data_IF_425079566727
#
_entry.id   IF_425079566727
#
_cell.length_a   1.000
_cell.length_b   1.000
_cell.length_c   1.000
_cell.angle_alpha   90.00
_cell.angle_beta   90.00
_cell.angle_gamma   90.00
#
_symmetry.space_group_name_H-M   'P 1'
#
loop_
_entity.id
_entity.type
_entity.pdbx_description
1 polymer ?
#
# COMPACT_ATOMS: atom_id res chain seq x y z
N UNK A 1 1.55 20.83 32.67
CA UNK A 1 1.63 21.85 33.28
C UNK A 1 2.75 21.78 34.40
N UNK A 2 3.59 22.31 34.55
CA UNK A 2 4.03 23.06 35.70
C UNK A 2 5.85 23.18 35.47
N UNK A 3 6.15 24.57 35.49
CA UNK A 3 7.82 24.95 34.86
C UNK A 3 8.21 24.99 36.52
N UNK A 4 9.84 24.76 36.58
CA UNK A 4 10.64 25.24 38.04
C UNK A 4 11.79 25.28 37.34
N UNK A 5 12.11 26.86 38.00
CA UNK A 5 13.57 27.17 37.95
C UNK A 5 14.57 26.86 38.94
N UNK A 6 15.81 26.65 38.95
CA UNK A 6 16.70 26.74 40.25
C UNK A 6 17.02 27.63 41.11
N UNK A 7 17.83 26.71 41.91
CA UNK A 7 18.14 27.80 43.10
C UNK A 7 19.72 26.74 43.49
N UNK A 8 20.35 27.69 43.48
CA UNK A 8 21.78 27.53 43.30
C UNK A 8 22.73 28.00 45.04
N UNK A 9 22.84 27.40 46.16
CA UNK A 9 24.54 27.57 46.89
C UNK A 9 24.46 26.52 47.85
N UNK A 10 26.22 26.58 47.83
CA UNK A 10 27.08 25.93 49.35
C UNK A 10 27.06 24.68 49.54
N UNK A 11 28.82 24.14 48.91
CA UNK A 11 28.97 23.59 50.22
C UNK A 11 28.57 22.15 49.15
N UNK A 12 30.16 21.41 48.51
CA UNK A 12 30.42 20.05 47.93
C UNK A 12 28.91 19.30 47.64
N UNK A 13 28.54 19.49 46.18
CA UNK A 13 27.48 19.23 45.29
C UNK A 13 28.12 18.44 44.17
N UNK A 14 28.32 17.30 43.88
CA UNK A 14 28.86 16.89 42.40
C UNK A 14 27.34 17.67 41.05
N UNK A 15 27.79 17.80 40.52
CA UNK A 15 27.33 18.57 39.69
C UNK A 15 26.90 17.26 38.70
N UNK A 16 25.70 16.19 38.97
CA UNK A 16 25.80 15.54 38.33
C UNK A 16 24.41 16.00 36.41
N UNK A 17 25.45 16.60 36.10
CA UNK A 17 24.52 16.58 34.67
C UNK A 17 24.00 15.59 33.87
N UNK A 18 23.13 15.08 34.36
CA UNK A 18 22.49 13.91 33.34
C UNK A 18 22.84 14.49 32.11
N UNK A 19 23.50 13.97 31.16
CA UNK A 19 23.45 13.70 29.90
C UNK A 19 22.13 12.48 29.60
N UNK A 20 20.95 12.91 29.00
CA UNK A 20 20.07 12.19 28.73
C UNK A 20 20.06 11.55 27.38
N UNK A 21 20.52 10.24 27.29
CA UNK A 21 21.02 9.61 26.19
C UNK A 21 19.70 10.05 24.69
N UNK A 22 19.90 10.01 23.77
CA UNK A 22 18.85 10.14 22.46
C UNK A 22 17.84 9.26 22.43
N UNK A 23 16.81 9.56 22.21
CA UNK A 23 15.44 8.75 22.09
C UNK A 23 16.12 7.88 20.57
N UNK A 24 15.41 6.48 20.58
CA UNK A 24 15.13 6.10 18.97
C UNK A 24 14.43 7.02 18.34
N UNK A 25 14.94 7.46 17.43
CA UNK A 25 13.65 8.37 16.66
C UNK A 25 13.18 7.64 15.60
N UNK A 26 13.12 6.49 15.16
CA UNK A 26 12.27 6.14 13.97
C UNK A 26 12.33 4.05 14.46
N UNK A 27 10.94 4.10 14.57
CA UNK A 27 10.80 2.26 15.00
C UNK A 27 9.77 2.15 14.30
N UNK A 28 9.71 1.06 13.43
CA UNK A 28 8.16 0.35 12.91
C UNK A 28 8.61 -1.34 13.35
N UNK A 29 6.97 -1.31 13.15
CA UNK A 29 6.60 -3.03 13.52
C UNK A 29 5.90 -3.63 12.09
N UNK A 30 5.75 -5.13 11.39
CA UNK A 30 5.35 -5.29 10.57
C UNK A 30 5.14 -6.53 11.15
N UNK A 31 3.52 -6.92 10.60
CA UNK A 31 3.40 -8.76 10.97
C UNK A 31 4.19 -9.76 10.32
N UNK A 32 4.68 -10.75 10.82
CA UNK A 32 5.41 -11.69 9.66
C UNK A 32 4.24 -13.04 9.74
N UNK A 33 3.18 -12.67 9.47
CA UNK A 33 1.87 -13.93 9.50
C UNK A 33 0.96 -13.45 11.32
N UNK A 34 0.31 -14.72 11.32
CA UNK A 34 -0.67 -14.39 12.57
C UNK A 34 -0.47 -14.96 13.74
N UNK A 35 0.97 -14.93 14.28
CA UNK A 35 1.77 -15.41 15.15
C UNK A 35 3.25 -14.74 15.54
N UNK A 36 3.42 -13.91 14.68
CA UNK A 36 4.82 -13.38 14.83
C UNK A 36 4.71 -12.04 14.02
N UNK A 37 5.59 -10.98 14.54
CA UNK A 37 6.46 -9.48 14.19
C UNK A 37 7.24 -9.34 13.91
N UNK A 38 7.56 -8.97 13.13
CA UNK A 38 9.44 -7.92 12.93
C UNK A 38 8.87 -6.06 13.90
N UNK A 39 9.86 -6.50 14.44
CA UNK A 39 10.36 -5.35 14.40
C UNK A 39 11.74 -4.36 14.44
N UNK A 40 11.64 -3.33 14.02
CA UNK A 40 13.00 -2.29 13.41
C UNK A 40 13.38 -1.56 13.78
N UNK A 41 14.23 -0.58 13.73
CA UNK A 41 14.18 0.72 14.53
C UNK A 41 15.57 1.14 13.99
N UNK A 42 15.86 2.45 14.10
CA UNK A 42 16.78 3.44 14.05
C UNK A 42 18.43 3.28 14.93
N UNK A 43 19.62 3.23 14.86
CA UNK A 43 20.62 3.08 15.11
C UNK A 43 20.35 4.98 16.43
N UNK A 44 21.04 4.65 17.26
CA UNK A 44 21.25 5.63 18.41
C UNK A 44 23.01 5.63 18.48
N UNK A 45 23.67 6.55 18.24
CA UNK A 45 24.92 6.55 18.72
C UNK A 45 25.40 6.62 20.46
N UNK A 46 26.53 5.45 20.50
CA UNK A 46 26.75 5.27 21.83
C UNK A 46 25.83 4.78 22.81
N UNK A 47 24.79 3.52 22.07
CA UNK A 47 24.14 2.48 22.73
C UNK A 47 25.29 1.53 22.03
N UNK A 48 25.14 0.24 23.50
CA UNK A 48 25.46 -0.97 23.99
C UNK A 48 24.56 -1.70 23.26
N UNK A 49 23.22 -1.64 24.06
CA UNK A 49 22.05 -2.33 23.73
C UNK A 49 20.94 -2.12 23.89
N UNK A 50 19.84 -2.59 22.73
CA UNK A 50 18.59 -1.83 23.36
C UNK A 50 17.77 -3.09 24.15
N UNK A 51 16.53 -2.61 24.68
CA UNK A 51 15.38 -3.04 25.62
C UNK A 51 14.30 -3.14 24.25
N UNK A 52 13.50 -4.11 24.01
CA UNK A 52 12.35 -4.30 23.58
C UNK A 52 11.19 -4.51 24.71
N UNK A 53 10.00 -3.66 24.50
CA UNK A 53 8.77 -3.61 24.64
C UNK A 53 7.44 -4.21 24.12
N UNK A 54 6.64 -4.46 24.35
CA UNK A 54 5.32 -5.09 23.64
C UNK A 54 4.67 -4.83 25.08
N UNK A 55 3.41 -3.71 24.38
CA UNK A 55 2.30 -3.82 25.53
C UNK A 55 2.55 -2.95 27.04
N UNK A 56 3.66 -2.47 26.94
CA UNK A 56 4.26 -2.01 27.92
C UNK A 56 5.03 -2.91 29.08
N UNK A 57 4.95 -4.09 28.87
CA UNK A 57 6.29 -4.74 29.40
C UNK A 57 7.60 -5.44 28.51
N UNK A 58 8.24 -5.01 29.26
CA UNK A 58 9.86 -5.85 28.70
C UNK A 58 9.92 -7.01 28.39
N UNK A 59 9.76 -7.49 26.46
CA UNK A 59 9.97 -8.38 26.36
C UNK A 59 11.31 -9.17 26.11
N UNK A 60 12.40 -8.52 25.96
CA UNK A 60 13.67 -8.50 25.40
C UNK A 60 15.15 -7.69 25.77
N UNK A 61 15.88 -8.21 26.28
CA UNK A 61 16.80 -6.72 26.43
C UNK A 61 18.31 -7.44 26.13
N UNK A 62 19.58 -6.32 25.90
CA UNK A 62 20.58 -6.80 25.42
C UNK A 62 20.96 -7.16 24.20
N UNK A 63 19.95 -6.36 23.60
CA UNK A 63 19.89 -6.68 21.82
C UNK A 63 20.85 -5.72 21.28
N UNK A 64 21.98 -6.19 20.50
CA UNK A 64 23.19 -5.42 20.02
C UNK A 64 22.72 -5.19 18.86
N UNK A 65 21.33 -5.48 17.62
CA UNK A 65 21.05 -5.45 16.48
C UNK A 65 19.66 -4.52 16.37
N UNK A 66 19.59 -3.84 15.38
CA UNK A 66 18.50 -2.69 15.39
C UNK A 66 17.37 -3.96 14.71
N UNK A 67 17.06 -5.11 14.81
CA UNK A 67 15.72 -5.55 14.37
C UNK A 67 15.79 -6.90 15.10
N UNK A 68 14.48 -7.25 15.33
CA UNK A 68 14.12 -8.37 15.84
C UNK A 68 13.24 -8.96 15.94
N UNK A 69 12.52 -10.33 15.61
CA UNK A 69 11.10 -10.60 15.10
C UNK A 69 10.85 -11.63 16.43
N UNK A 70 10.05 -10.57 17.01
CA UNK A 70 9.07 -11.59 18.30
C UNK A 70 7.70 -12.39 17.99
N UNK A 71 7.80 -13.67 18.10
CA UNK A 71 6.81 -14.25 18.34
C UNK A 71 6.29 -15.33 19.08
N UNK A 72 5.09 -15.72 19.08
CA UNK A 72 4.00 -16.54 20.26
C UNK A 72 2.93 -15.53 20.30
N UNK A 73 2.83 -14.73 19.24
CA UNK A 73 1.56 -13.98 19.63
C UNK A 73 0.38 -14.37 19.35
N UNK A 74 -0.78 -13.69 19.73
CA UNK A 74 -2.04 -14.15 19.66
C UNK A 74 -2.52 -13.36 17.73
N UNK A 75 -3.43 -14.51 17.09
CA UNK A 75 -3.96 -13.83 15.85
C UNK A 75 -4.62 -12.71 15.78
N UNK A 76 -4.90 -12.27 14.71
CA UNK A 76 -5.91 -10.98 14.68
C UNK A 76 -6.17 -10.13 16.07
N UNK A 77 -4.67 -9.55 16.70
CA UNK A 77 -4.29 -9.30 17.99
C UNK A 77 -3.26 -7.85 17.52
N UNK A 78 -3.95 -6.64 18.07
CA UNK A 78 -3.38 -5.64 18.13
C UNK A 78 -2.14 -5.37 19.20
N UNK A 79 -1.06 -5.40 18.58
CA UNK A 79 0.29 -5.38 19.49
C UNK A 79 0.73 -3.65 19.54
N UNK A 80 1.85 -3.33 20.55
CA UNK A 80 2.35 -2.26 20.72
C UNK A 80 3.68 -2.41 21.05
N UNK A 81 4.81 -2.26 19.95
CA UNK A 81 5.93 -2.06 20.19
C UNK A 81 6.73 -0.67 20.22
N UNK A 82 7.55 -0.77 21.48
CA UNK A 82 8.64 0.50 21.90
C UNK A 82 9.82 -0.42 22.07
N UNK A 83 11.09 0.85 21.87
CA UNK A 83 12.61 0.39 22.45
C UNK A 83 13.02 1.59 23.00
N UNK A 84 14.08 1.08 24.00
CA UNK A 84 14.97 2.49 24.37
C UNK A 84 16.45 1.87 24.67
N UNK A 85 17.19 2.61 24.50
CA UNK A 85 18.53 2.79 23.63
C UNK A 85 19.48 2.81 25.07
N UNK A 86 20.26 2.13 25.30
CA UNK A 86 21.36 1.63 26.67
C UNK A 86 22.62 1.71 26.29
N UNK A 87 23.39 2.21 27.46
CA UNK A 87 24.87 2.06 27.53
C UNK A 87 25.21 0.81 28.57
N UNK A 88 26.46 0.49 28.40
CA UNK A 88 27.19 -0.49 29.57
C UNK A 88 26.95 -0.39 30.85
N UNK A 89 26.51 0.60 31.12
CA UNK A 89 26.78 1.24 32.48
C UNK A 89 24.71 0.98 33.28
N UNK A 90 23.78 1.00 32.09
CA UNK A 90 22.79 0.42 32.58
C UNK A 90 22.12 1.57 32.74
N UNK A 91 22.26 2.80 31.98
CA UNK A 91 21.44 4.10 31.73
C UNK A 91 21.08 4.24 30.42
N UNK A 92 19.55 4.14 30.61
CA UNK A 92 18.37 4.02 29.17
C UNK A 92 17.92 5.59 28.63
N UNK A 93 18.34 5.42 27.51
CA UNK A 93 17.19 6.46 26.90
C UNK A 93 15.76 6.71 27.41
N UNK A 94 15.06 7.98 27.07
CA UNK A 94 13.42 8.24 27.00
C UNK A 94 13.10 7.01 26.00
N UNK A 95 11.51 6.12 26.32
CA UNK A 95 11.09 5.58 25.04
C UNK A 95 11.31 6.09 23.53
N UNK A 96 10.92 5.60 22.53
CA UNK A 96 10.43 5.88 21.29
C UNK A 96 9.27 6.21 21.18
N UNK A 97 8.85 6.76 19.86
CA UNK A 97 7.90 6.48 19.55
C UNK A 97 7.19 4.66 19.40
N UNK A 98 6.04 4.87 19.51
CA UNK A 98 4.98 3.56 19.68
C UNK A 98 4.98 3.14 17.86
N UNK A 99 5.31 1.90 18.11
CA UNK A 99 4.97 1.40 16.89
C UNK A 99 3.72 -0.26 17.37
N UNK A 100 2.30 0.52 16.31
CA UNK A 100 1.24 -0.55 16.61
C UNK A 100 1.81 -1.27 15.25
N UNK A 101 0.97 -2.43 15.52
CA UNK A 101 0.99 -3.47 14.61
C UNK A 101 -0.03 -4.86 15.17
N UNK A 102 -1.04 -5.14 14.14
CA UNK A 102 -2.01 -5.96 13.87
C UNK A 102 -1.50 -7.36 13.84
N UNK A 103 -1.06 -8.40 14.00
CA UNK A 103 -1.67 -10.16 13.66
C UNK A 103 -2.06 -10.12 12.90
N UNK A 104 -2.06 -11.37 11.55
CA UNK A 104 -2.60 -11.09 10.63
C UNK A 104 -3.57 -12.43 11.09
N UNK A 105 -4.43 -12.36 10.45
CA UNK A 105 -5.77 -13.69 11.26
C UNK A 105 -5.32 -14.61 10.92
N UNK A 106 -4.62 -15.29 12.09
CA UNK A 106 -4.65 -16.89 12.27
C UNK A 106 -5.76 -18.26 11.44
N UNK A 107 -5.21 -18.64 10.80
CA UNK A 107 -6.02 -20.50 10.02
C UNK A 107 -6.90 -20.82 11.31
N UNK A 108 -8.09 -21.02 10.22
CA UNK A 108 -9.07 -22.19 10.92
C UNK A 108 -8.74 -23.03 11.64
N UNK A 109 -8.81 -23.38 12.70
CA UNK A 109 -8.62 -24.10 13.74
C UNK A 109 -9.57 -25.28 13.01
N UNK A 110 -8.72 -26.27 12.46
CA UNK A 110 -9.37 -27.60 12.05
C UNK A 110 -9.90 -28.61 12.78
N UNK A 111 -9.93 -28.07 14.33
CA UNK A 111 -10.07 -29.35 15.60
C UNK A 111 -9.23 -30.58 15.46
N UNK A 112 -9.55 -31.21 15.69
CA UNK A 112 -9.35 -33.05 16.02
C UNK A 112 -9.90 -33.67 14.60
N UNK A 113 -9.22 -34.20 13.84
CA UNK A 113 -9.76 -35.09 12.93
C UNK A 113 -10.40 -36.08 13.56
N UNK A 114 -11.42 -36.24 12.77
CA UNK A 114 -12.84 -37.01 13.25
C UNK A 114 -12.56 -38.97 12.62
N UNK A 115 -11.67 -39.01 12.53
CA UNK A 115 -11.45 -40.54 12.65
C UNK A 115 -9.65 -41.09 13.22
N UNK A 116 -9.32 -40.29 14.01
CA UNK A 116 -7.74 -40.83 14.66
C UNK A 116 -7.11 -42.30 15.08
N UNK A 117 -8.26 -43.06 14.95
CA UNK A 117 -7.90 -44.04 15.57
C UNK A 117 -7.33 -45.34 14.41
N UNK A 118 -8.06 -45.28 12.97
CA UNK A 118 -7.49 -46.30 12.06
C UNK A 118 -6.60 -45.72 10.89
N UNK A 119 -5.47 -45.28 11.42
CA UNK A 119 -4.50 -44.71 10.65
C UNK A 119 -4.80 -43.57 9.56
N UNK A 120 -5.86 -43.22 9.51
CA UNK A 120 -5.92 -41.59 8.58
C UNK A 120 -5.02 -40.95 8.50
N UNK A 121 -4.65 -39.89 7.63
CA UNK A 121 -3.68 -38.97 7.75
C UNK A 121 -4.44 -37.86 8.28
N UNK A 122 -3.64 -36.67 8.52
CA UNK A 122 -4.50 -35.15 8.88
C UNK A 122 -5.47 -34.95 7.54
N UNK A 123 -6.48 -34.15 8.12
CA UNK A 123 -7.26 -32.88 7.06
C UNK A 123 -6.07 -32.07 7.05
N UNK A 124 -5.60 -31.72 6.07
CA UNK A 124 -5.05 -30.31 6.17
C UNK A 124 -5.69 -29.23 5.33
N UNK A 125 -5.31 -27.65 5.89
CA UNK A 125 -5.34 -26.55 4.51
C UNK A 125 -4.50 -25.57 4.56
N UNK A 126 -4.40 -25.15 3.01
CA UNK A 126 -3.21 -24.05 3.17
C UNK A 126 -3.60 -22.33 2.56
N UNK A 127 -3.30 -21.93 3.19
CA UNK A 127 -3.74 -20.39 2.90
C UNK A 127 -2.53 -19.31 2.63
N UNK A 128 -2.95 -18.83 1.47
CA UNK A 128 -1.95 -18.07 0.80
C UNK A 128 -1.66 -16.75 1.55
N UNK A 129 -0.82 -15.84 1.28
CA UNK A 129 -0.41 -15.19 2.21
C UNK A 129 0.29 -14.21 0.53
N UNK A 130 0.20 -12.85 0.98
CA UNK A 130 0.41 -11.98 -0.37
C UNK A 130 1.88 -11.98 0.09
N UNK A 131 2.92 -12.25 0.66
CA UNK A 131 4.17 -11.61 0.51
C UNK A 131 5.04 -13.19 0.35
N UNK A 132 4.36 -13.89 -0.59
CA UNK A 132 4.94 -15.05 -1.12
C UNK A 132 5.35 -16.76 -0.41
N UNK A 133 4.25 -16.24 0.60
CA UNK A 133 4.11 -17.60 2.37
C UNK A 133 2.72 -17.81 2.28
N UNK A 134 2.73 -19.19 2.71
CA UNK A 134 1.36 -19.61 3.17
C UNK A 134 1.55 -20.33 4.35
N UNK A 135 0.58 -19.97 4.82
CA UNK A 135 0.00 -20.96 6.31
C UNK A 135 0.02 -22.19 6.08
N UNK A 136 0.15 -23.40 6.35
CA UNK A 136 -0.17 -24.65 6.14
C UNK A 136 -0.72 -24.80 7.65
N UNK A 137 -1.89 -25.41 7.63
CA UNK A 137 -2.50 -26.71 8.18
C UNK A 137 -2.81 -27.69 9.05
N UNK A 138 -3.12 -28.24 9.70
CA UNK A 138 -3.37 -29.74 9.71
C UNK A 138 -4.48 -29.98 11.36
N UNK A 139 -5.30 -30.91 11.19
CA UNK A 139 -6.17 -30.91 12.37
C UNK A 139 -5.35 -32.14 13.46
N UNK A 140 -5.64 -32.26 14.54
CA UNK A 140 -5.02 -33.22 15.55
C UNK A 140 -5.38 -34.59 15.20
N UNK A 141 -4.38 -34.82 15.35
CA UNK A 141 -4.57 -36.93 15.39
C UNK A 141 -4.44 -37.28 16.79
N UNK A 142 -5.07 -37.79 17.77
CA UNK A 142 -4.90 -38.38 18.58
C UNK A 142 -3.67 -39.66 18.87
N UNK A 143 -3.20 -39.16 19.69
CA UNK A 143 -2.50 -40.22 19.61
C UNK A 143 -1.10 -40.38 19.19
N UNK A 144 -0.72 -38.47 18.47
CA UNK A 144 0.46 -38.70 17.59
C UNK A 144 1.65 -38.35 18.36
N UNK A 145 2.82 -38.85 18.06
CA UNK A 145 4.08 -38.54 18.88
C UNK A 145 4.94 -37.46 18.20
N UNK A 146 3.83 -36.91 16.46
CA UNK A 146 4.70 -35.60 16.04
C UNK A 146 3.70 -35.82 14.39
N UNK A 147 4.43 -34.96 13.89
CA UNK A 147 3.70 -34.58 12.52
C UNK A 147 5.33 -34.59 11.38
N UNK A 148 4.99 -35.13 10.19
CA UNK A 148 5.71 -34.93 9.39
C UNK A 148 5.59 -34.02 8.00
N UNK A 149 6.04 -32.96 7.59
CA UNK A 149 6.00 -32.04 6.36
C UNK A 149 6.84 -32.58 5.23
N UNK A 150 6.16 -32.63 4.31
CA UNK A 150 6.40 -32.85 3.02
C UNK A 150 6.12 -31.91 1.68
N UNK A 151 7.24 -31.79 1.38
CA UNK A 151 7.28 -30.87 0.01
C UNK A 151 7.56 -31.64 -1.53
N UNK A 152 6.50 -31.60 -1.85
CA UNK A 152 6.69 -32.12 -3.73
C UNK A 152 7.29 -33.89 -3.46
N UNK A 153 6.52 -34.44 -2.39
CA UNK A 153 6.84 -35.46 -1.94
C UNK A 153 7.98 -35.92 -1.05
N UNK A 154 8.77 -34.76 -0.95
CA UNK A 154 10.19 -34.93 0.00
C UNK A 154 9.87 -34.45 1.52
N UNK A 155 10.81 -35.20 2.31
CA UNK A 155 10.35 -35.02 3.27
C UNK A 155 11.16 -33.66 4.10
N UNK A 156 10.39 -32.69 4.62
CA UNK A 156 11.31 -31.54 5.04
C UNK A 156 11.52 -31.49 6.35
N UNK A 157 10.66 -31.71 7.06
CA UNK A 157 10.45 -31.26 8.72
C UNK A 157 9.92 -32.36 9.49
N UNK A 158 10.55 -32.43 10.75
CA UNK A 158 9.20 -33.18 11.98
C UNK A 158 8.73 -31.85 12.88
N UNK A 159 7.64 -31.65 13.10
CA UNK A 159 6.83 -30.51 14.19
C UNK A 159 6.53 -31.85 15.17
N UNK A 160 6.59 -31.22 16.49
CA UNK A 160 6.03 -32.34 18.19
C UNK A 160 4.44 -32.20 17.74
N UNK A 161 3.64 -33.35 18.64
CA UNK A 161 2.58 -33.61 18.85
C UNK A 161 1.50 -32.79 19.23
N UNK A 162 2.15 -31.21 19.56
CA UNK A 162 1.22 -30.20 19.83
C UNK A 162 1.04 -28.71 18.62
N UNK A 163 1.46 -28.88 17.92
CA UNK A 163 2.01 -28.24 16.52
C UNK A 163 1.13 -28.83 15.58
N UNK A 164 0.48 -27.92 15.19
CA UNK A 164 -0.84 -28.20 14.10
C UNK A 164 -0.70 -26.80 12.40
N UNK A 165 0.27 -26.17 12.88
CA UNK A 165 0.86 -25.28 11.80
C UNK A 165 2.06 -24.76 11.76
N UNK A 166 2.54 -24.39 10.33
CA UNK A 166 3.85 -23.92 9.87
C UNK A 166 3.67 -23.21 8.79
N UNK A 167 4.45 -22.01 8.79
CA UNK A 167 4.66 -21.20 7.58
C UNK A 167 5.28 -21.80 6.79
N UNK A 168 5.07 -21.83 5.55
CA UNK A 168 5.86 -22.80 3.83
C UNK A 168 5.90 -21.29 3.13
N UNK A 169 6.92 -21.58 2.46
CA UNK A 169 7.07 -21.04 1.09
C UNK A 169 6.28 -21.05 0.17
N UNK A 170 5.16 -20.40 -0.61
CA UNK A 170 4.28 -20.59 -1.84
C UNK A 170 3.84 -19.65 -2.85
N UNK A 171 4.43 -19.95 -4.17
CA UNK A 171 4.31 -19.35 -5.27
C UNK A 171 3.17 -19.90 -6.06
N UNK A 172 2.64 -20.79 -5.79
CA UNK A 172 1.63 -21.24 -6.80
C UNK A 172 1.97 -23.07 -7.09
N UNK A 173 2.62 -23.14 -6.79
CA UNK A 173 2.95 -24.92 -7.33
C UNK A 173 3.42 -25.81 -6.18
N UNK A 174 3.95 -25.32 -5.66
CA UNK A 174 4.41 -26.18 -4.36
C UNK A 174 3.07 -27.28 -3.20
N UNK A 175 3.28 -28.41 -3.50
CA UNK A 175 2.77 -29.74 -3.09
C UNK A 175 2.75 -29.50 -1.69
N UNK A 176 2.44 -29.10 -0.81
CA UNK A 176 2.39 -29.73 0.44
C UNK A 176 1.48 -30.68 1.11
N UNK A 177 2.11 -31.65 1.93
CA UNK A 177 1.56 -32.73 2.62
C UNK A 177 1.67 -32.68 3.98
N UNK A 178 1.21 -33.29 4.93
CA UNK A 178 1.24 -33.80 6.22
C UNK A 178 1.24 -35.10 6.33
N UNK A 179 1.91 -35.95 7.90
CA UNK A 179 1.58 -37.37 7.74
C UNK A 179 2.16 -37.18 9.54
N UNK A 180 1.64 -37.50 10.03
CA UNK A 180 1.69 -38.40 11.68
C UNK A 180 2.10 -39.31 11.68
N UNK A 181 3.21 -39.60 12.77
CA UNK A 181 3.48 -40.59 13.62
C UNK A 181 3.28 -41.08 14.79
N UNK A 182 3.46 -41.94 15.14
CA UNK A 182 3.59 -42.37 16.41
C UNK A 182 4.27 -44.43 16.93
N UNK A 183 4.89 -44.57 18.00
CA UNK A 183 5.62 -45.16 18.15
C UNK A 183 6.16 -46.52 17.01
N UNK A 184 6.41 -45.83 16.22
CA UNK A 184 7.23 -45.98 14.89
C UNK A 184 6.49 -46.48 13.65
N UNK A 185 5.21 -46.48 13.79
CA UNK A 185 4.31 -46.28 12.39
C UNK A 185 4.06 -44.83 12.09
N UNK A 186 4.56 -45.13 10.84
CA UNK A 186 4.00 -43.91 10.01
C UNK A 186 3.10 -44.10 8.62
N UNK A 187 1.85 -43.78 9.31
CA UNK A 187 0.67 -43.75 8.18
C UNK A 187 0.86 -42.80 6.78
N UNK A 188 -0.33 -43.04 6.28
CA UNK A 188 -0.19 -42.38 4.96
C UNK A 188 -0.30 -41.09 4.76
N UNK A 189 0.94 -40.04 3.89
CA UNK A 189 0.69 -38.82 3.94
C UNK A 189 -1.08 -38.06 3.54
N UNK A 190 -0.95 -36.92 3.89
CA UNK A 190 -2.35 -36.63 3.52
C UNK A 190 -2.80 -36.07 2.29
N UNK A 191 -4.07 -36.01 1.56
CA UNK A 191 -4.10 -35.42 0.53
C UNK A 191 -3.40 -33.71 0.21
N UNK A 192 -3.07 -33.71 -1.07
CA UNK A 192 -2.29 -32.18 -1.41
C UNK A 192 -3.14 -31.33 -0.22
N UNK A 193 -2.02 -30.83 0.44
CA UNK A 193 -3.06 -28.99 1.30
C UNK A 193 -3.24 -27.88 -0.02
N UNK A 194 -4.73 -27.80 0.11
CA UNK A 194 -5.24 -26.76 -1.01
C UNK A 194 -5.41 -25.70 -0.21
N UNK A 195 -6.03 -24.80 -0.67
CA UNK A 195 -6.49 -23.59 -0.05
C UNK A 195 -8.04 -23.59 0.28
N UNK A 196 -8.67 -23.30 0.93
CA UNK A 196 -10.21 -23.15 1.08
C UNK A 196 -10.72 -23.11 -0.59
N UNK A 197 -11.35 -23.97 -0.82
CA UNK A 197 -11.91 -22.96 -1.92
C UNK A 197 -13.01 -22.11 -1.83
N UNK A 198 -11.89 -21.01 -2.01
CA UNK A 198 -12.66 -19.63 -2.56
C UNK A 198 -13.68 -19.64 -3.58
N UNK A 199 -14.67 -19.35 -3.15
CA UNK A 199 -15.63 -19.52 -4.24
C UNK A 199 -14.94 -18.76 -5.53
N UNK A 200 -14.92 -18.95 -6.77
CA UNK A 200 -14.16 -18.64 -8.15
C UNK A 200 -13.75 -16.96 -8.12
N UNK A 201 -12.85 -16.75 -7.47
CA UNK A 201 -12.43 -15.71 -7.59
C UNK A 201 -12.48 -15.58 -9.46
N UNK A 202 -13.90 -15.01 -9.58
CA UNK A 202 -13.88 -13.97 -11.04
C UNK A 202 -12.44 -13.14 -10.75
N UNK A 203 -11.43 -12.98 -11.22
CA UNK A 203 -10.70 -11.96 -11.41
C UNK A 203 -11.45 -10.91 -11.68
N UNK A 204 -11.86 -9.77 -10.49
CA UNK A 204 -12.54 -8.53 -10.67
C UNK A 204 -11.85 -7.67 -11.60
N UNK A 205 -12.81 -7.53 -12.98
CA UNK A 205 -12.54 -6.70 -14.03
C UNK A 205 -12.02 -5.12 -13.35
N UNK A 206 -11.18 -4.84 -14.30
CA UNK A 206 -11.30 -3.23 -13.61
C UNK A 206 -12.31 -2.57 -13.43
N UNK A 207 -12.82 -3.04 -14.07
CA UNK A 207 -15.20 -2.77 -14.15
C UNK A 207 -15.42 -3.08 -12.86
N UNK A 208 -15.42 -4.14 -12.28
CA UNK A 208 -16.06 -4.34 -10.98
C UNK A 208 -15.03 -3.69 -9.56
N UNK A 209 -13.50 -3.56 -9.81
CA UNK A 209 -13.00 -2.72 -8.76
C UNK A 209 -13.30 -1.02 -9.45
N UNK A 210 -13.79 -0.66 -10.61
CA UNK A 210 -14.30 0.53 -10.48
C UNK A 210 -15.78 1.04 -9.75
N UNK A 211 -16.37 -0.13 -10.72
CA UNK A 211 -17.84 0.08 -10.02
C UNK A 211 -18.07 -0.07 -8.65
N UNK A 212 -17.39 -0.84 -7.43
CA UNK A 212 -17.40 -1.18 -6.39
C UNK A 212 -16.55 0.64 -5.82
N UNK A 213 -15.43 1.15 -5.81
CA UNK A 213 -14.78 2.20 -5.57
C UNK A 213 -16.49 3.36 -5.83
N UNK A 214 -16.84 3.76 -7.32
CA UNK A 214 -17.83 4.32 -7.41
C UNK A 214 -19.06 4.15 -6.27
N UNK A 215 -19.40 2.93 -5.87
CA UNK A 215 -20.45 2.82 -5.05
C UNK A 215 -20.23 2.91 -3.79
N UNK A 216 -19.06 3.23 -3.26
CA UNK A 216 -18.55 3.38 -1.99
C UNK A 216 -18.67 5.11 -1.81
N UNK A 217 -18.26 5.69 -3.19
CA UNK A 217 -18.61 7.39 -3.01
C UNK A 217 -19.99 7.80 -2.75
N UNK A 218 -20.75 7.29 -3.66
CA UNK A 218 -22.18 7.20 -3.83
C UNK A 218 -22.71 7.56 -2.92
N UNK A 219 -22.51 7.43 -1.41
CA UNK A 219 -23.32 6.83 0.07
C UNK A 219 -23.98 8.42 0.41
N UNK A 220 -23.62 9.36 -0.54
CA UNK A 220 -24.00 10.99 0.00
C UNK A 220 -24.30 12.12 -1.12
N UNK A 221 -25.31 12.32 -1.47
CA UNK A 221 -25.24 13.23 -2.91
C UNK A 221 -24.57 14.50 -3.04
N UNK A 222 -24.65 14.78 -1.13
CA UNK A 222 -24.04 16.29 -1.58
C UNK A 222 -22.50 16.05 -1.37
N UNK A 223 -21.93 15.13 -1.29
CA UNK A 223 -20.05 14.77 -1.50
C UNK A 223 -19.77 15.75 -2.70
N UNK A 224 -18.62 15.89 -2.87
CA UNK A 224 -17.93 16.13 -4.42
C UNK A 224 -16.67 14.68 -4.03
N UNK A 225 -17.23 13.91 -5.55
CA UNK A 225 -16.60 12.66 -5.77
C UNK A 225 -15.68 13.21 -7.13
N UNK A 226 -14.25 12.70 -7.11
CA UNK A 226 -12.95 13.42 -7.42
C UNK A 226 -12.50 11.77 -8.23
N UNK A 227 -12.57 11.58 -9.39
CA UNK A 227 -11.84 10.55 -10.53
C UNK A 227 -10.16 11.21 -10.38
N UNK A 228 -8.98 10.24 -10.71
CA UNK A 228 -7.78 10.61 -10.74
C UNK A 228 -7.52 10.00 -11.52
N UNK A 229 -6.63 10.84 -13.10
CA UNK A 229 -6.19 9.73 -13.62
C UNK A 229 -4.59 10.73 -14.25
N UNK A 230 -3.58 9.39 -14.40
CA UNK A 230 -2.22 10.08 -14.93
C UNK A 230 -2.73 9.97 -16.47
N UNK A 231 -1.89 10.95 -17.43
CA UNK A 231 -1.52 10.68 -18.78
C UNK A 231 -1.02 9.21 -19.11
N UNK A 232 -2.32 8.78 -20.49
CA UNK A 232 -1.05 7.41 -21.12
C UNK A 232 -0.26 7.44 -21.51
N UNK A 233 0.52 6.36 -22.01
CA UNK A 233 2.01 6.16 -23.05
C UNK A 233 2.12 7.34 -24.00
N UNK A 234 2.72 8.35 -23.94
CA UNK A 234 3.12 9.39 -24.94
C UNK A 234 4.47 9.49 -25.92
N UNK A 235 4.57 9.75 -26.75
CA UNK A 235 5.68 9.95 -27.54
C UNK A 235 6.53 11.59 -27.84
N UNK A 236 7.37 12.39 -28.18
CA UNK A 236 7.44 13.08 -28.60
C UNK A 236 6.63 13.78 -30.01
N UNK A 237 5.88 14.35 -30.16
CA UNK A 237 4.66 15.03 -31.40
C UNK A 237 6.09 14.61 -32.07
N UNK A 238 5.94 14.76 -33.46
CA UNK A 238 6.59 14.60 -34.56
C UNK A 238 5.77 15.37 -35.69
N UNK A 239 6.22 16.18 -36.90
CA UNK A 239 5.60 17.12 -37.85
C UNK A 239 6.76 16.44 -39.28
N UNK A 240 5.76 16.27 -39.98
CA UNK A 240 6.21 15.16 -41.43
C UNK A 240 6.48 16.88 -42.06
N UNK A 241 7.29 17.16 -42.59
CA UNK A 241 8.52 17.28 -43.80
C UNK A 241 7.91 17.49 -45.17
N UNK A 242 7.58 18.46 -45.84
CA UNK A 242 7.37 18.48 -47.30
C UNK A 242 8.39 17.21 -47.75
N UNK A 243 9.09 17.06 -47.64
CA UNK A 243 10.19 15.69 -47.69
C UNK A 243 9.94 14.14 -47.06
N UNK A 244 8.99 14.47 -46.38
CA UNK A 244 8.96 13.14 -46.05
C UNK A 244 9.67 13.10 -44.88
N UNK A 245 10.35 13.36 -44.45
CA UNK A 245 11.02 13.93 -43.31
C UNK A 245 10.08 14.20 -42.14
N UNK A 246 10.20 13.61 -40.58
CA UNK A 246 9.97 13.76 -39.93
C UNK A 246 11.11 14.85 -38.71
N UNK A 247 10.49 15.89 -38.14
CA UNK A 247 11.19 16.64 -37.04
C UNK A 247 10.70 16.43 -35.72
N UNK A 248 11.19 17.11 -34.97
CA UNK A 248 11.19 16.44 -33.28
C UNK A 248 9.99 18.11 -33.22
N UNK A 249 8.46 18.54 -33.30
CA UNK A 249 8.09 19.68 -32.21
C UNK A 249 8.50 19.86 -31.12
N UNK A 250 9.74 20.79 -31.49
CA UNK A 250 10.42 21.27 -29.71
C UNK A 250 10.58 22.93 -29.87
N UNK A 251 10.20 23.26 -28.49
CA UNK A 251 10.66 24.66 -28.05
C UNK A 251 12.17 24.69 -27.45
N UNK A 252 11.91 26.13 -27.20
CA UNK A 252 13.63 25.90 -25.72
C UNK A 252 13.96 25.40 -25.52
N UNK A 253 13.44 24.18 -24.53
CA UNK A 253 14.21 23.44 -23.17
C UNK A 253 13.02 22.16 -23.81
N UNK A 254 11.99 21.82 -23.62
CA UNK A 254 11.52 20.37 -24.18
C UNK A 254 10.86 20.46 -25.72
N UNK A 255 10.52 18.91 -25.34
CA UNK A 255 9.30 18.99 -26.65
C UNK A 255 8.30 18.92 -27.04
N UNK A 256 7.31 19.01 -27.36
CA UNK A 256 5.99 18.83 -27.18
C UNK A 256 5.82 16.99 -26.97
N UNK A 257 5.19 16.51 -26.08
CA UNK A 257 4.25 15.12 -26.15
C UNK A 257 3.37 14.81 -26.11
N UNK A 258 2.47 14.06 -27.45
CA UNK A 258 1.25 13.58 -27.40
C UNK A 258 1.32 12.05 -27.40
N UNK A 259 0.35 11.26 -27.10
CA UNK A 259 -0.17 10.37 -26.90
C UNK A 259 0.82 9.12 -28.32
N UNK A 260 1.14 8.28 -27.63
CA UNK A 260 1.70 7.18 -28.51
C UNK A 260 0.45 6.13 -29.20
N UNK A 261 0.02 5.43 -30.09
CA UNK A 261 -0.67 4.32 -30.24
C UNK A 261 -1.09 3.89 -29.72
N UNK A 262 -0.21 3.32 -28.33
CA UNK A 262 -0.56 2.32 -27.32
C UNK A 262 -1.45 2.90 -26.21
N UNK A 263 -0.65 4.79 -25.93
CA UNK A 263 -1.60 5.37 -25.35
C UNK A 263 -3.19 5.85 -25.40
N UNK A 264 -3.57 6.48 -27.29
CA UNK A 264 -4.72 6.05 -27.58
C UNK A 264 -5.41 5.05 -27.13
N UNK A 265 -5.47 4.04 -27.55
CA UNK A 265 -5.88 2.68 -26.89
C UNK A 265 -6.32 2.47 -25.76
N UNK A 266 -5.44 3.05 -24.82
CA UNK A 266 -5.37 2.74 -23.49
C UNK A 266 -6.46 4.36 -23.04
N UNK A 267 -6.75 5.23 -23.96
CA UNK A 267 -6.96 6.12 -24.05
C UNK A 267 -9.13 5.98 -24.15
N UNK A 268 -9.14 5.15 -24.62
CA UNK A 268 -10.47 4.41 -25.51
C UNK A 268 -10.71 3.45 -24.71
N UNK A 269 -9.82 2.56 -23.93
CA UNK A 269 -10.01 1.60 -23.07
C UNK A 269 -10.86 2.48 -21.97
N UNK A 270 -10.18 2.89 -20.85
CA UNK A 270 -10.60 3.76 -20.11
C UNK A 270 -11.68 5.13 -20.33
N UNK A 271 -11.93 5.28 -21.12
CA UNK A 271 -13.82 5.65 -21.87
C UNK A 271 -14.69 4.64 -21.45
N UNK A 272 -14.45 3.46 -22.52
CA UNK A 272 -15.17 2.43 -22.21
C UNK A 272 -15.55 2.21 -20.89
N UNK A 273 -14.48 1.86 -20.03
CA UNK A 273 -14.50 1.49 -18.62
C UNK A 273 -15.49 2.34 -17.74
N UNK A 274 -15.33 3.96 -18.07
CA UNK A 274 -15.97 5.02 -16.96
C UNK A 274 -17.87 5.10 -17.80
N UNK A 275 -17.64 4.32 -18.92
CA UNK A 275 -19.29 4.46 -19.70
C UNK A 275 -19.81 3.10 -19.56
N UNK A 276 -19.18 2.37 -19.12
CA UNK A 276 -19.63 0.56 -18.50
C UNK A 276 -19.99 0.90 -17.55
N UNK A 277 -19.03 1.36 -16.52
CA UNK A 277 -19.65 1.38 -14.89
C UNK A 277 -20.85 2.68 -14.98
N UNK A 278 -21.08 3.67 -15.57
CA UNK A 278 -22.23 4.60 -15.41
C UNK A 278 -21.69 6.20 -15.11
N UNK A 279 -20.00 6.41 -15.23
CA UNK A 279 -19.66 7.56 -14.47
C UNK A 279 -19.47 9.07 -15.87
N UNK A 280 -19.72 8.35 -16.86
CA UNK A 280 -19.85 9.25 -17.78
C UNK A 280 -20.98 10.24 -17.66
N UNK A 281 -22.19 9.42 -17.33
CA UNK A 281 -23.89 9.84 -17.17
C UNK A 281 -23.25 11.00 -16.12
N UNK A 282 -22.49 10.80 -15.23
CA UNK A 282 -22.75 11.44 -14.02
C UNK A 282 -21.54 12.74 -13.90
N UNK A 283 -20.82 12.64 -14.65
CA UNK A 283 -19.50 13.64 -14.52
C UNK A 283 -20.13 15.51 -15.31
N UNK A 284 -19.80 15.56 -14.03
CA UNK A 284 -19.89 17.22 -14.56
C UNK A 284 -18.89 18.33 -14.29
N UNK A 285 -17.70 17.91 -14.15
CA UNK A 285 -16.48 19.04 -14.11
C UNK A 285 -15.25 17.43 -14.99
N UNK A 286 -14.04 18.37 -15.51
CA UNK A 286 -13.01 18.34 -15.86
C UNK A 286 -12.02 18.84 -16.23
N UNK A 287 -10.84 18.30 -15.17
CA UNK A 287 -9.38 18.96 -15.19
C UNK A 287 -8.87 18.75 -15.78
N UNK A 288 -7.57 19.44 -16.45
CA UNK A 288 -5.98 18.44 -16.86
C UNK A 288 -5.37 19.64 -16.89
N UNK A 289 -4.02 19.33 -16.83
CA UNK A 289 -2.71 19.93 -16.95
C UNK A 289 -2.61 20.23 -18.70
N UNK A 290 -2.17 21.16 -18.58
CA UNK A 290 -2.38 21.63 -20.36
C UNK A 290 -1.30 21.28 -21.08
N UNK A 291 -0.90 19.78 -20.55
CA UNK A 291 -0.16 19.31 -21.53
C UNK A 291 -0.87 18.38 -22.42
N UNK A 292 -0.69 18.21 -24.10
CA UNK A 292 -1.39 17.53 -24.86
C UNK A 292 -2.07 16.40 -24.35
N UNK A 293 -0.70 15.31 -23.98
CA UNK A 293 -1.10 14.15 -23.11
C UNK A 293 -1.76 13.83 -22.53
N UNK A 294 -2.05 14.63 -21.56
CA UNK A 294 -2.91 14.51 -20.66
C UNK A 294 -4.39 15.01 -21.06
N UNK A 295 -4.53 16.27 -21.65
CA UNK A 295 -5.64 16.54 -22.68
C UNK A 295 -6.59 15.33 -23.30
N UNK A 296 -5.23 14.60 -23.90
CA UNK A 296 -5.82 13.49 -25.00
C UNK A 296 -6.26 12.31 -24.08
N UNK A 297 -5.97 11.94 -22.84
CA UNK A 297 -5.75 11.11 -22.61
C UNK A 297 -7.53 10.77 -21.72
N UNK A 298 -8.31 11.95 -21.25
CA UNK A 298 -9.17 12.20 -21.10
C UNK A 298 -10.40 12.47 -21.98
N UNK A 299 -10.13 12.94 -23.32
CA UNK A 299 -10.90 13.81 -23.99
C UNK A 299 -12.00 13.09 -24.68
N UNK A 300 -11.92 12.04 -24.63
CA UNK A 300 -13.02 11.08 -25.26
C UNK A 300 -13.58 10.55 -24.32
N UNK A 301 -13.61 10.87 -22.90
CA UNK A 301 -14.49 10.25 -21.70
C UNK A 301 -15.68 11.58 -21.42
N UNK A 302 -14.70 12.56 -22.11
CA UNK A 302 -15.42 14.51 -21.82
C UNK A 302 -16.11 14.48 -22.51
N UNK A 303 -15.76 13.95 -23.47
CA UNK A 303 -16.51 14.42 -24.69
C UNK A 303 -17.80 13.02 -24.88
N UNK A 304 -17.74 12.02 -24.96
CA UNK A 304 -19.01 11.12 -24.02
C UNK A 304 -19.86 11.82 -23.07
N UNK A 305 -19.47 12.27 -21.93
CA UNK A 305 -20.15 12.68 -20.72
C UNK A 305 -21.18 14.02 -21.50
N UNK A 306 -20.56 15.17 -22.75
CA UNK A 306 -21.43 15.76 -23.36
C UNK A 306 -20.70 16.67 -22.30
N UNK A 307 -19.63 17.25 -21.48
CA UNK A 307 -19.22 18.18 -21.18
C UNK A 307 -18.80 19.08 -21.62
N UNK A 308 -19.44 20.91 -21.47
CA UNK A 308 -18.81 21.99 -22.07
C UNK A 308 -18.87 22.93 -21.53
N UNK A 309 -18.71 23.80 -21.33
CA UNK A 309 -18.30 25.50 -20.72
C UNK A 309 -17.22 25.59 -19.85
N UNK A 310 -16.44 24.99 -20.29
CA UNK A 310 -14.51 24.97 -20.05
C UNK A 310 -14.54 26.42 -20.26
N UNK A 311 -13.81 27.38 -19.42
CA UNK A 311 -12.95 28.43 -19.35
C UNK A 311 -11.80 28.50 -19.78
N UNK A 312 -11.33 27.38 -20.96
CA UNK A 312 -9.76 27.74 -20.98
C UNK A 312 -9.54 28.40 -22.35
N UNK A 313 -8.51 27.40 -23.55
CA UNK A 313 -8.01 27.77 -24.44
C UNK A 313 -8.30 26.49 -25.62
N UNK A 314 -9.37 25.90 -25.33
CA UNK A 314 -9.76 24.98 -26.12
C UNK A 314 -11.22 24.67 -26.08
N UNK A 315 -11.77 26.14 -26.01
CA UNK A 315 -13.18 26.43 -25.69
C UNK A 315 -14.21 25.26 -26.25
N UNK A 316 -14.93 24.66 -25.47
CA UNK A 316 -16.46 23.98 -25.72
C UNK A 316 -15.80 22.49 -25.92
N UNK A 317 -14.51 22.20 -25.37
CA UNK A 317 -13.88 20.44 -25.09
C UNK A 317 -14.36 20.18 -24.33
N UNK A 318 -14.92 20.36 -22.71
CA UNK A 318 -15.77 19.99 -21.90
C UNK A 318 -14.23 20.12 -20.80
N UNK A 319 -12.97 20.34 -20.89
CA UNK A 319 -12.11 19.78 -20.74
C UNK A 319 -11.40 21.67 -19.83
N UNK A 320 -11.30 21.65 -18.60
CA UNK A 320 -10.91 23.04 -18.00
C UNK A 320 -9.47 22.45 -17.81
N UNK A 321 -8.23 23.51 -18.84
CA UNK A 321 -6.87 23.25 -18.68
C UNK A 321 -6.41 24.32 -17.90
N UNK A 322 -5.32 23.52 -16.95
CA UNK A 322 -4.83 24.64 -16.24
C UNK A 322 -3.38 24.62 -16.72
N UNK A 323 -2.16 26.02 -16.32
CA UNK A 323 -2.91 27.29 -16.29
C UNK A 323 -4.09 27.59 -17.63
N UNK A 324 -4.86 28.59 -17.54
CA UNK A 324 -5.77 29.15 -18.26
C UNK A 324 -4.98 30.35 -18.84
N UNK A 325 -3.99 31.15 -18.43
CA UNK A 325 -3.13 31.93 -19.24
C UNK A 325 -1.35 31.73 -19.07
N UNK A 326 -1.00 32.04 -19.88
CA UNK A 326 1.08 31.75 -19.93
C UNK A 326 1.52 32.72 -18.80
N UNK A 327 2.91 32.26 -17.96
CA UNK A 327 3.05 33.01 -16.87
C UNK A 327 3.72 34.73 -17.19
N UNK A 328 3.27 35.22 -18.40
CA UNK A 328 3.32 36.40 -18.92
C UNK A 328 2.21 37.22 -18.75
N UNK A 329 0.68 36.55 -18.86
CA UNK A 329 -0.37 36.80 -18.31
C UNK A 329 -0.78 37.32 -19.82
N UNK A 330 -0.10 37.00 -21.15
CA UNK A 330 -1.12 36.62 -22.84
C UNK A 330 -1.60 35.61 -22.81
N UNK A 331 -2.99 36.23 -23.75
CA UNK A 331 -3.58 35.07 -24.28
C UNK A 331 -3.26 34.47 -25.37
N UNK A 332 -2.52 33.25 -25.46
CA UNK A 332 -1.86 33.20 -26.46
C UNK A 332 -2.74 31.60 -27.07
N UNK A 333 -2.62 31.55 -28.67
CA UNK A 333 -2.87 30.52 -29.30
C UNK A 333 -2.61 29.31 -29.55
N UNK A 334 -1.25 29.19 -27.88
CA UNK A 334 -0.92 27.71 -27.65
C UNK A 334 -0.78 28.14 -26.37
N UNK A 335 -1.34 27.87 -25.51
CA UNK A 335 -0.31 27.33 -24.26
C UNK A 335 1.08 26.37 -24.03
N UNK A 336 1.89 27.45 -23.19
CA UNK A 336 3.58 26.71 -23.84
C UNK A 336 3.31 25.01 -23.72
N UNK A 337 3.09 24.27 -24.41
CA UNK A 337 3.40 22.71 -24.43
C UNK A 337 4.69 22.94 -23.64
N UNK A 338 5.17 23.16 -23.25
CA UNK A 338 6.88 23.00 -22.78
C UNK A 338 6.76 23.80 -21.39
N UNK A 339 5.84 24.93 -20.99
CA UNK A 339 6.03 25.49 -19.86
C UNK A 339 5.73 24.50 -18.63
N UNK A 340 6.53 25.24 -17.46
CA UNK A 340 6.69 24.59 -15.87
C UNK A 340 5.80 25.59 -15.14
N UNK A 341 4.49 26.06 -15.79
CA UNK A 341 3.82 26.78 -15.36
C UNK A 341 2.90 25.83 -13.81
N UNK A 342 3.12 26.59 -12.78
CA UNK A 342 2.23 25.51 -11.56
C UNK A 342 0.79 25.56 -11.92
N UNK A 343 0.37 24.10 -12.69
CA UNK A 343 -0.94 24.05 -12.49
C UNK A 343 -1.77 22.80 -11.69
N UNK A 344 -0.86 23.06 -10.36
CA UNK A 344 -1.12 22.54 -8.86
C UNK A 344 -1.79 23.02 -8.23
N UNK A 345 -1.55 24.19 -7.90
CA UNK A 345 -2.32 25.21 -7.14
C UNK A 345 -3.66 25.83 -7.38
N UNK A 346 -4.00 25.99 -8.77
CA UNK A 346 -5.46 26.81 -9.96
C UNK A 346 -6.01 25.75 -9.86
N UNK A 347 -5.39 24.18 -9.72
CA UNK A 347 -6.59 23.08 -10.10
C UNK A 347 -6.98 22.44 -8.38
N UNK A 348 -6.02 22.64 -7.54
CA UNK A 348 -6.62 22.79 -5.97
C UNK A 348 -7.43 23.92 -5.24
N UNK A 349 -7.83 24.93 -5.94
CA UNK A 349 -8.30 25.94 -5.83
C UNK A 349 -9.41 25.51 -6.71
N UNK A 350 -9.70 24.99 -7.78
CA UNK A 350 -10.65 24.52 -9.00
C UNK A 350 -11.32 23.48 -8.34
N UNK A 351 -11.13 22.94 -7.25
CA UNK A 351 -11.29 21.33 -7.17
C UNK A 351 -12.32 21.88 -5.75
N UNK A 352 -11.25 22.90 -5.14
CA UNK A 352 -12.30 23.39 -3.68
C UNK A 352 -13.22 24.19 -3.52
N UNK A 353 -13.77 24.78 -4.38
CA UNK A 353 -14.46 25.37 -5.22
C UNK A 353 -15.70 24.48 -5.62
N UNK A 354 -15.44 23.21 -6.11
CA UNK A 354 -16.72 22.93 -6.86
C UNK A 354 -18.20 22.66 -6.15
N UNK A 355 -19.28 22.90 -6.32
CA UNK A 355 -20.46 22.54 -5.57
C UNK A 355 -20.97 20.95 -5.19
N UNK A 356 -21.59 21.41 -3.92
CA UNK A 356 -22.42 19.90 -3.57
C UNK A 356 -22.53 18.99 -4.41
N UNK A 357 -22.47 18.00 -4.41
CA UNK A 357 -22.56 16.74 -5.57
C UNK A 357 -22.06 16.82 -6.93
N UNK A 358 -20.88 17.19 -7.23
CA UNK A 358 -19.78 17.44 -8.14
C UNK A 358 -19.14 16.21 -8.81
N UNK A 359 -18.89 15.51 -9.36
CA UNK A 359 -18.32 14.63 -9.82
C UNK A 359 -17.38 15.10 -11.00
N UNK A 360 -15.97 14.89 -10.64
CA UNK A 360 -14.93 15.58 -11.25
C UNK A 360 -13.90 14.39 -11.79
N UNK A 361 -13.42 14.82 -13.13
CA UNK A 361 -12.11 13.83 -13.42
C UNK A 361 -11.11 14.98 -13.43
N UNK A 362 -9.71 14.43 -12.98
CA UNK A 362 -8.76 15.27 -12.69
C UNK A 362 -7.78 14.28 -13.76
N UNK A 363 -7.00 14.80 -14.86
CA UNK A 363 -5.69 14.67 -15.32
C UNK A 363 -4.78 14.95 -15.15
N UNK A 364 -3.43 14.69 -14.75
CA UNK A 364 -2.08 14.86 -14.53
C UNK A 364 -1.23 13.81 -14.73
N UNK A 365 0.22 14.24 -13.99
CA UNK A 365 1.55 13.82 -14.16
C UNK A 365 1.13 12.81 -12.54
N UNK A 366 2.37 12.04 -12.52
CA UNK A 366 2.21 10.81 -11.18
C UNK A 366 2.27 12.19 -10.17
N UNK A 367 3.95 12.78 -10.08
CA UNK A 367 4.02 13.98 -8.75
C UNK A 367 2.48 15.30 -8.79
N UNK A 368 2.37 15.43 -9.79
CA UNK A 368 1.34 16.69 -9.46
C UNK A 368 0.04 16.47 -8.91
N UNK A 369 -0.04 15.28 -9.15
CA UNK A 369 -1.46 14.63 -8.96
C UNK A 369 -1.62 14.58 -7.19
N UNK A 370 -0.36 13.82 -6.93
CA UNK A 370 0.29 13.62 -5.67
C UNK A 370 0.12 14.87 -4.63
N UNK A 371 0.67 15.96 -5.18
CA UNK A 371 0.63 17.22 -4.70
C UNK A 371 -0.58 17.74 -4.49
N UNK A 372 -1.95 17.88 -6.08
CA UNK A 372 -2.96 17.94 -5.55
C UNK A 372 -3.74 16.77 -4.47
N UNK A 373 -3.78 15.91 -4.82
CA UNK A 373 -4.26 15.24 -3.87
C UNK A 373 -4.00 15.26 -2.38
N UNK A 374 -2.92 16.02 -1.88
CA UNK A 374 -2.02 16.53 -0.95
C UNK A 374 -2.90 17.90 -0.51
N UNK A 375 -2.97 18.85 -1.33
CA UNK A 375 -3.54 19.88 -1.18
C UNK A 375 -4.77 20.02 -1.19
N UNK A 376 -5.97 19.10 -1.28
CA UNK A 376 -7.11 18.54 -1.39
C UNK A 376 -7.33 18.49 0.14
N UNK A 377 -6.30 17.87 0.97
CA UNK A 377 -6.81 16.92 2.22
C UNK A 377 -6.41 15.22 1.86
N UNK A 378 -6.36 14.34 1.10
CA UNK A 378 -6.35 13.49 0.34
C UNK A 378 -5.61 12.28 0.86
N UNK A 379 -4.30 13.21 1.95
CA UNK A 379 -2.98 12.59 2.62
C UNK A 379 -2.78 10.72 2.82
N UNK A 380 -4.18 10.51 3.15
CA UNK A 380 -4.41 9.37 3.71
C UNK A 380 -4.59 8.13 2.55
N UNK A 381 -4.70 8.87 1.05
CA UNK A 381 -5.81 7.67 0.23
C UNK A 381 -4.96 6.75 -0.40
N UNK A 382 -3.62 6.51 -0.23
CA UNK A 382 -2.39 6.19 -1.02
C UNK A 382 -1.47 5.59 -0.41
N UNK A 383 -1.56 4.51 0.96
CA UNK A 383 -0.20 3.87 1.17
C UNK A 383 -1.33 3.07 2.46
N UNK A 384 -1.89 1.89 1.26
CA UNK A 384 -2.55 0.37 1.81
C UNK A 384 -1.97 -0.30 1.06
#
# INVERSE_FOLDING_TARGET
MKNYRSVVMAGLFAVATQVQAMSVESISASALGSSAVRVSWSAVEGTDYYELYQDSQRIQTGITDNTVDVSGLDAATDYQFFVTACNAEGMCSPASTQADVTTASGSADLGICDAATDGSAPRVQLMVDDDGTAQLSWCEVTGADGYNLFLDNEYQTTFGSLTFSATVSYTGTEQYQVAWYANGNYPAKSAVAVGPELPPTVPETDQDVLARLDAASADNPDDVEIYFTRHAEKMTQLEEQEDGSFIEVCGETNCAEVLNTKGELRAELLMSLFREVGITDRLTHAFSSHKTRTRQTIELIVADAGLAGDVDKNPGDGIQEYPIENGDGSAVAELNPEGVSASVPPVIDALLSLPAGSVALVAGHSSTLYDIMAGIGLMDVCLE
#
